data_IF_817538828772
#
_entry.id   IF_817538828772
#
_cell.length_a   1.000
_cell.length_b   1.000
_cell.length_c   1.000
_cell.angle_alpha   90.00
_cell.angle_beta   90.00
_cell.angle_gamma   90.00
#
_symmetry.space_group_name_H-M   'P 1'
#
loop_
_entity.id
_entity.type
_entity.pdbx_description
1 polymer ?
#
# COMPACT_ATOMS: atom_id res chain seq x y z
N UNK A 1 22.08 -7.11 62.95
CA UNK A 1 20.91 -7.06 61.77
C UNK A 1 21.75 -6.68 60.81
N UNK A 2 22.75 -7.71 60.07
CA UNK A 2 24.17 -7.71 59.22
C UNK A 2 23.58 -6.27 57.85
N UNK A 3 24.19 -5.23 57.68
CA UNK A 3 24.01 -4.46 56.62
C UNK A 3 24.63 -4.49 55.75
N UNK A 4 25.27 -5.78 54.85
CA UNK A 4 25.91 -5.71 54.14
C UNK A 4 25.57 -5.45 52.66
N UNK A 5 26.04 -4.81 51.62
CA UNK A 5 25.86 -4.84 50.28
C UNK A 5 25.32 -6.11 49.62
N UNK A 6 24.74 -6.54 48.87
CA UNK A 6 24.49 -7.74 48.10
C UNK A 6 25.64 -8.06 46.75
N UNK A 7 26.95 -7.44 47.55
CA UNK A 7 27.73 -7.96 46.33
C UNK A 7 28.49 -8.91 45.89
N UNK A 8 27.87 -9.54 44.72
CA UNK A 8 29.37 -10.72 44.88
C UNK A 8 30.21 -10.72 45.10
N UNK A 9 31.03 -10.77 45.80
CA UNK A 9 32.23 -11.22 46.39
C UNK A 9 32.68 -12.41 45.65
N UNK A 10 33.19 -12.45 44.18
CA UNK A 10 33.58 -13.75 44.13
C UNK A 10 34.92 -13.95 42.72
N UNK A 11 35.29 -14.12 41.80
CA UNK A 11 36.74 -14.37 41.03
C UNK A 11 35.54 -14.44 39.57
N UNK A 12 36.10 -13.36 38.67
CA UNK A 12 35.19 -13.05 37.24
C UNK A 12 35.77 -14.10 36.22
N UNK A 13 35.15 -15.08 35.33
CA UNK A 13 35.02 -15.70 33.94
C UNK A 13 34.82 -14.97 33.15
N UNK A 14 35.63 -15.27 31.91
CA UNK A 14 34.03 -14.82 30.65
C UNK A 14 34.77 -16.19 30.06
N UNK A 15 33.58 -16.22 29.35
CA UNK A 15 33.18 -17.13 27.79
C UNK A 15 33.59 -18.51 28.93
N UNK A 16 32.42 -18.79 29.82
CA UNK A 16 32.37 -19.91 30.37
C UNK A 16 31.40 -21.07 29.78
N UNK A 17 32.40 -22.30 29.30
CA UNK A 17 31.72 -23.25 28.94
C UNK A 17 30.64 -24.29 29.34
N UNK A 18 29.23 -24.12 29.40
CA UNK A 18 28.42 -24.70 30.03
C UNK A 18 27.38 -25.62 29.42
N UNK A 19 27.33 -27.07 29.82
CA UNK A 19 26.99 -28.36 29.29
C UNK A 19 25.95 -28.85 30.37
N UNK A 20 24.63 -28.25 30.88
CA UNK A 20 23.62 -28.94 31.49
C UNK A 20 23.34 -30.52 30.50
N UNK A 21 22.34 -31.19 31.74
CA UNK A 21 22.05 -32.41 31.16
C UNK A 21 20.34 -32.01 30.20
N UNK A 22 20.27 -32.55 29.11
CA UNK A 22 19.09 -31.78 28.27
C UNK A 22 19.30 -31.20 27.50
N UNK A 23 20.67 -30.08 27.59
CA UNK A 23 20.53 -28.99 26.68
C UNK A 23 21.52 -28.72 25.93
N UNK A 24 21.96 -28.37 24.55
CA UNK A 24 23.04 -28.14 23.87
C UNK A 24 24.05 -27.42 24.45
N UNK A 25 25.00 -27.74 24.39
CA UNK A 25 26.79 -27.50 24.91
C UNK A 25 26.47 -25.89 24.75
N UNK A 26 26.81 -25.30 25.36
CA UNK A 26 27.06 -23.67 24.99
C UNK A 26 27.88 -22.74 25.87
N UNK A 27 28.44 -21.10 25.55
CA UNK A 27 29.34 -20.53 26.29
C UNK A 27 28.16 -19.73 26.75
N UNK A 28 28.70 -19.46 28.20
CA UNK A 28 27.97 -18.10 28.65
C UNK A 28 28.80 -16.89 29.10
N UNK A 29 28.89 -15.73 28.78
CA UNK A 29 29.81 -14.31 29.01
C UNK A 29 30.62 -14.44 29.83
N UNK A 30 29.57 -14.43 31.25
CA UNK A 30 30.62 -14.74 32.58
C UNK A 30 29.62 -15.56 33.63
N UNK A 31 30.76 -16.16 34.41
CA UNK A 31 30.64 -17.10 35.35
C UNK A 31 31.43 -15.70 36.69
N UNK A 32 30.65 -15.98 37.88
CA UNK A 32 31.18 -15.80 39.13
C UNK A 32 31.32 -17.05 40.35
N UNK A 33 32.17 -16.97 40.89
CA UNK A 33 32.52 -18.27 41.74
C UNK A 33 32.83 -17.69 43.32
N UNK A 34 32.89 -18.01 43.68
CA UNK A 34 33.89 -18.62 45.42
C UNK A 34 35.15 -19.07 45.44
N UNK A 35 35.90 -18.82 45.79
CA UNK A 35 37.48 -19.30 45.26
C UNK A 35 38.27 -19.46 44.70
N UNK A 36 39.33 -20.03 44.51
CA UNK A 36 41.06 -19.60 43.61
C UNK A 36 40.00 -19.55 42.46
N UNK A 37 40.98 -18.99 41.13
CA UNK A 37 40.86 -18.95 39.73
C UNK A 37 41.43 -20.46 39.31
N UNK A 38 40.93 -21.14 39.27
CA UNK A 38 41.32 -22.76 38.50
C UNK A 38 40.38 -22.80 37.09
N UNK A 39 40.87 -23.44 36.41
CA UNK A 39 39.56 -23.62 35.64
C UNK A 39 39.04 -25.11 35.83
N UNK A 40 37.96 -24.78 36.37
CA UNK A 40 37.21 -26.32 36.51
C UNK A 40 35.13 -26.17 35.94
N UNK A 41 34.72 -27.19 36.03
CA UNK A 41 33.32 -26.58 35.49
C UNK A 41 32.73 -25.87 36.37
N UNK A 42 30.97 -25.98 35.53
CA UNK A 42 30.11 -24.86 36.92
C UNK A 42 30.13 -25.77 37.79
N UNK A 43 30.05 -25.80 38.56
CA UNK A 43 29.05 -26.21 39.96
C UNK A 43 28.37 -25.37 40.75
N UNK A 44 27.20 -26.08 41.43
CA UNK A 44 26.08 -25.70 42.07
C UNK A 44 26.66 -24.24 42.92
N UNK A 45 26.17 -23.38 42.70
CA UNK A 45 26.73 -22.04 43.77
C UNK A 45 27.06 -21.05 42.76
N UNK A 46 27.39 -21.64 41.89
CA UNK A 46 28.15 -20.19 41.14
C UNK A 46 27.18 -19.71 40.05
N UNK A 47 27.39 -18.22 40.16
CA UNK A 47 26.92 -17.36 39.42
C UNK A 47 26.57 -16.89 37.83
N UNK A 48 25.99 -17.42 37.34
CA UNK A 48 26.25 -17.51 35.35
C UNK A 48 25.40 -15.89 35.12
N UNK A 49 25.97 -15.25 34.12
CA UNK A 49 25.23 -13.79 33.09
C UNK A 49 25.77 -14.15 32.09
N UNK A 50 24.70 -13.88 31.15
CA UNK A 50 24.54 -13.50 30.08
C UNK A 50 24.73 -12.24 29.46
N UNK A 51 25.35 -11.25 28.60
CA UNK A 51 25.34 -10.27 28.95
C UNK A 51 24.62 -9.88 27.17
N UNK A 52 23.76 -9.06 26.80
CA UNK A 52 23.33 -8.79 26.01
C UNK A 52 23.21 -6.88 25.66
N UNK A 53 23.15 -6.76 24.41
CA UNK A 53 23.96 -5.19 24.00
C UNK A 53 21.81 -4.79 23.59
N UNK A 54 21.44 -3.83 24.07
CA UNK A 54 20.35 -3.25 23.93
C UNK A 54 20.40 -2.23 23.01
N UNK A 55 19.90 -2.35 21.61
CA UNK A 55 20.18 -0.96 20.35
C UNK A 55 18.99 -0.56 19.85
N UNK A 56 17.43 -1.26 20.36
CA UNK A 56 16.37 -0.80 19.88
C UNK A 56 15.42 0.24 20.48
N UNK A 57 15.65 1.14 20.24
CA UNK A 57 14.80 2.73 21.58
C UNK A 57 13.26 2.68 20.43
N UNK A 58 12.36 2.57 21.01
CA UNK A 58 11.18 2.43 20.90
C UNK A 58 10.05 4.09 21.62
N UNK A 59 10.08 5.20 21.32
CA UNK A 59 9.91 6.00 22.09
C UNK A 59 10.81 5.83 23.49
N UNK A 60 10.11 5.77 24.54
CA UNK A 60 11.11 6.44 25.78
C UNK A 60 11.36 5.00 26.50
N UNK A 61 10.54 3.65 25.40
CA UNK A 61 10.89 2.40 25.95
C UNK A 61 12.01 1.08 24.99
N UNK A 62 13.32 0.84 26.00
CA UNK A 62 14.35 0.07 25.58
C UNK A 62 13.79 -1.36 25.29
N UNK A 63 14.33 -1.70 24.07
CA UNK A 63 13.08 -2.98 23.35
C UNK A 63 14.86 -4.24 23.22
N UNK A 64 14.38 -5.27 23.74
CA UNK A 64 14.73 -6.87 23.28
C UNK A 64 14.43 -7.73 23.16
N UNK A 65 14.35 -8.68 22.32
CA UNK A 65 16.05 -8.79 21.46
C UNK A 65 15.48 -7.70 20.06
N UNK A 66 16.31 -6.71 19.84
CA UNK A 66 15.79 -6.06 18.20
C UNK A 66 16.22 -7.03 17.28
N UNK A 67 16.52 -8.25 16.99
CA UNK A 67 16.21 -9.39 16.00
C UNK A 67 15.56 -10.94 16.08
N UNK A 68 15.37 -11.28 15.45
CA UNK A 68 14.95 -12.84 15.73
C UNK A 68 16.06 -13.58 15.53
N UNK A 69 16.97 -14.01 17.13
CA UNK A 69 17.76 -15.05 17.11
C UNK A 69 17.85 -16.23 18.01
N UNK A 70 18.24 -17.12 17.28
CA UNK A 70 18.11 -18.47 17.69
C UNK A 70 19.01 -18.42 18.76
N UNK A 71 20.39 -17.91 18.73
CA UNK A 71 21.35 -17.94 20.02
C UNK A 71 20.96 -17.56 20.99
N UNK A 72 19.99 -16.34 21.22
CA UNK A 72 19.59 -15.28 22.49
C UNK A 72 18.45 -16.87 23.29
N UNK A 73 17.79 -17.36 21.96
CA UNK A 73 17.01 -18.22 22.90
C UNK A 73 17.52 -19.45 23.32
N UNK A 74 18.68 -20.15 22.88
CA UNK A 74 19.65 -21.25 23.34
C UNK A 74 20.31 -20.81 24.56
N UNK A 75 20.94 -19.26 24.93
CA UNK A 75 21.19 -18.91 26.05
C UNK A 75 20.62 -18.82 26.78
N UNK A 76 18.70 -18.43 27.16
CA UNK A 76 18.25 -18.59 27.65
C UNK A 76 17.86 -19.83 28.48
N UNK A 77 17.56 -20.87 27.56
CA UNK A 77 17.55 -21.96 27.95
C UNK A 77 19.08 -22.31 28.83
N UNK A 78 19.89 -21.99 28.78
CA UNK A 78 20.50 -22.29 29.33
C UNK A 78 21.00 -21.78 30.94
N UNK A 79 20.79 -21.14 30.83
CA UNK A 79 20.60 -20.11 31.61
C UNK A 79 19.45 -20.36 32.83
N UNK A 80 18.52 -21.08 32.52
CA UNK A 80 17.39 -21.63 33.00
C UNK A 80 17.33 -22.94 33.34
N UNK A 81 18.47 -24.01 32.53
CA UNK A 81 18.66 -25.00 33.11
C UNK A 81 19.56 -25.26 33.99
N UNK A 82 20.45 -23.68 33.99
CA UNK A 82 21.54 -23.44 35.29
C UNK A 82 21.00 -23.23 36.53
N UNK A 83 19.68 -22.59 36.59
CA UNK A 83 19.04 -22.44 37.71
C UNK A 83 18.13 -23.71 38.40
N UNK A 84 18.10 -24.91 37.59
CA UNK A 84 17.27 -26.22 37.93
C UNK A 84 18.68 -26.85 38.61
N UNK A 85 19.81 -26.86 37.99
CA UNK A 85 21.13 -27.43 38.41
C UNK A 85 21.21 -26.57 39.48
N UNK A 86 20.50 -25.47 40.60
CA UNK A 86 21.18 -24.75 41.76
C UNK A 86 22.32 -23.61 41.72
N UNK A 87 22.66 -22.98 40.36
CA UNK A 87 22.94 -22.55 40.09
C UNK A 87 22.15 -20.75 40.19
N UNK A 88 22.88 -19.52 40.35
CA UNK A 88 22.25 -18.36 40.29
C UNK A 88 22.37 -17.85 38.75
N UNK A 89 21.63 -17.20 38.21
CA UNK A 89 21.71 -16.66 36.86
C UNK A 89 21.18 -15.66 36.86
N UNK A 90 21.69 -14.82 35.29
CA UNK A 90 20.99 -13.67 35.16
C UNK A 90 21.30 -13.01 34.04
N UNK A 91 20.94 -12.21 33.15
CA UNK A 91 20.95 -11.64 32.43
C UNK A 91 21.21 -9.90 32.71
N UNK A 92 22.06 -9.62 31.96
CA UNK A 92 22.51 -8.38 31.91
C UNK A 92 22.68 -7.74 30.33
N UNK A 93 21.48 -6.43 30.40
CA UNK A 93 21.32 -5.95 29.24
C UNK A 93 22.12 -4.40 29.12
N UNK A 94 23.29 -4.35 28.87
CA UNK A 94 24.07 -2.94 28.33
C UNK A 94 23.42 -2.27 27.66
N UNK A 95 22.88 -1.27 27.77
CA UNK A 95 22.46 0.04 26.96
C UNK A 95 23.11 1.05 26.98
N UNK A 96 23.36 1.35 25.56
CA UNK A 96 24.33 2.35 25.07
C UNK A 96 23.64 3.76 24.99
N UNK A 97 22.25 3.54 24.97
CA UNK A 97 21.03 4.50 24.71
C UNK A 97 20.72 5.34 25.85
N UNK A 98 21.15 6.49 26.16
CA UNK A 98 20.85 7.71 27.03
C UNK A 98 19.53 8.03 27.04
N UNK A 99 18.21 7.92 26.70
CA UNK A 99 16.98 7.80 26.36
C UNK A 99 15.53 7.25 26.79
N UNK A 100 16.22 6.25 27.19
CA UNK A 100 15.18 5.10 27.23
C UNK A 100 15.20 5.50 28.97
N UNK A 101 13.75 5.04 29.44
CA UNK A 101 13.49 5.16 30.50
C UNK A 101 12.81 3.88 31.26
N UNK A 102 12.58 3.10 30.26
CA UNK A 102 11.92 1.70 30.93
C UNK A 102 12.81 0.68 29.34
N UNK A 103 13.05 -0.56 30.61
CA UNK A 103 13.29 -1.52 29.54
C UNK A 103 11.99 -2.30 29.70
N UNK A 104 11.79 -3.29 28.25
CA UNK A 104 10.72 -4.27 27.72
C UNK A 104 11.12 -5.37 26.82
N UNK A 105 10.44 -6.56 27.03
CA UNK A 105 11.07 -7.63 25.88
C UNK A 105 10.05 -7.17 24.43
N UNK A 106 10.68 -7.27 23.72
CA UNK A 106 10.39 -7.09 21.80
C UNK A 106 9.30 -8.57 21.50
N UNK A 107 8.36 -8.48 21.86
CA UNK A 107 7.22 -9.51 21.80
C UNK A 107 6.84 -9.86 19.89
N UNK A 108 6.81 -8.45 19.58
CA UNK A 108 6.49 -8.26 17.99
C UNK A 108 7.89 -8.70 16.63
N UNK A 109 9.15 -8.61 17.61
CA UNK A 109 10.50 -9.05 16.65
C UNK A 109 10.16 -10.51 17.16
N UNK A 110 10.38 -11.12 18.58
CA UNK A 110 10.72 -12.24 18.76
C UNK A 110 9.98 -12.76 20.05
N UNK A 111 8.51 -13.21 19.63
CA UNK A 111 7.23 -13.54 20.55
C UNK A 111 7.99 -14.78 21.79
N UNK A 112 8.22 -15.92 21.12
CA UNK A 112 8.88 -17.08 21.75
C UNK A 112 10.09 -16.21 22.78
N UNK A 113 10.92 -15.87 22.53
CA UNK A 113 12.50 -15.08 22.90
C UNK A 113 11.38 -14.64 24.26
N UNK A 114 10.42 -13.35 24.24
CA UNK A 114 9.81 -12.55 25.35
C UNK A 114 8.94 -13.47 25.94
N UNK A 115 8.67 -14.61 25.99
CA UNK A 115 7.79 -15.45 26.76
C UNK A 115 8.74 -16.07 27.81
N UNK A 116 9.79 -16.50 27.01
CA UNK A 116 10.43 -17.45 27.87
C UNK A 116 11.27 -16.56 28.68
N UNK A 117 11.40 -15.20 28.39
CA UNK A 117 12.20 -14.62 29.24
C UNK A 117 11.24 -14.21 30.11
N UNK A 118 10.36 -13.98 30.24
CA UNK A 118 9.20 -13.27 31.49
C UNK A 118 8.76 -14.70 32.08
N UNK A 119 8.87 -16.23 31.78
CA UNK A 119 8.76 -17.07 32.76
C UNK A 119 9.89 -17.64 33.03
N UNK A 120 11.23 -17.08 32.98
CA UNK A 120 12.56 -17.07 33.74
C UNK A 120 12.31 -15.97 34.89
N UNK A 121 12.10 -14.71 33.90
CA UNK A 121 12.25 -13.72 34.91
C UNK A 121 11.30 -14.30 36.34
N UNK A 122 9.99 -14.77 36.12
CA UNK A 122 8.94 -14.64 37.33
C UNK A 122 9.64 -16.38 38.27
N UNK A 123 10.40 -17.05 37.29
CA UNK A 123 11.31 -17.71 38.09
C UNK A 123 12.35 -17.58 39.27
N UNK A 124 12.97 -16.52 38.34
CA UNK A 124 14.16 -16.00 38.81
C UNK A 124 13.65 -14.89 40.32
N UNK A 125 12.53 -13.73 40.14
CA UNK A 125 12.07 -13.11 40.83
C UNK A 125 11.54 -13.55 42.12
N UNK A 126 11.32 -14.62 42.11
CA UNK A 126 10.68 -15.50 43.77
C UNK A 126 11.54 -15.42 44.48
N UNK A 127 13.08 -15.18 44.51
CA UNK A 127 14.29 -15.18 45.39
C UNK A 127 14.50 -13.76 45.36
N UNK A 128 14.28 -12.90 44.58
CA UNK A 128 15.03 -11.26 44.44
C UNK A 128 13.88 -10.57 45.35
N UNK A 129 12.64 -10.76 45.35
CA UNK A 129 11.73 -9.58 45.76
C UNK A 129 11.62 -9.49 47.55
N UNK A 130 12.48 -10.58 48.21
CA UNK A 130 12.54 -10.39 49.29
C UNK A 130 13.73 -9.25 49.87
N UNK A 131 14.95 -9.31 48.91
CA UNK A 131 16.21 -8.43 48.98
C UNK A 131 15.67 -6.76 48.63
N UNK A 132 14.82 -6.58 47.57
CA UNK A 132 14.94 -5.12 47.04
C UNK A 132 13.45 -4.60 47.64
N UNK A 133 12.80 -4.93 48.55
CA UNK A 133 11.98 -3.91 49.28
C UNK A 133 12.46 -3.67 50.42
N UNK A 134 13.93 -3.73 51.08
CA UNK A 134 14.23 -3.68 52.14
C UNK A 134 14.93 -1.96 52.32
N UNK A 135 15.22 -1.42 51.27
CA UNK A 135 16.12 0.07 51.20
C UNK A 135 16.19 1.17 50.22
N UNK A 136 15.83 2.05 50.74
CA UNK A 136 15.33 3.31 50.00
C UNK A 136 16.87 3.61 49.32
N UNK A 137 16.68 4.75 48.08
CA UNK A 137 17.36 4.75 47.04
C UNK A 137 18.43 6.26 47.82
N UNK A 138 19.68 5.94 47.57
CA UNK A 138 20.22 6.60 47.61
C UNK A 138 20.62 7.77 46.22
N UNK A 139 19.87 9.20 46.73
CA UNK A 139 20.57 9.92 45.61
C UNK A 139 21.35 10.08 44.60
N UNK A 140 21.27 9.54 43.07
CA UNK A 140 22.07 9.46 42.31
C UNK A 140 22.38 8.25 41.51
N UNK A 141 21.59 7.15 41.80
CA UNK A 141 21.48 5.35 41.81
C UNK A 141 20.82 5.55 40.53
N UNK A 142 20.96 5.00 39.56
CA UNK A 142 20.13 4.52 38.12
C UNK A 142 19.11 3.50 38.88
N UNK A 143 17.76 3.30 38.49
CA UNK A 143 16.42 2.86 39.04
C UNK A 143 16.45 1.17 38.19
N UNK A 144 17.22 0.35 39.39
CA UNK A 144 16.92 -0.68 38.68
C UNK A 144 15.00 -1.23 38.37
N UNK A 145 14.79 -1.02 37.53
CA UNK A 145 13.31 -1.62 37.28
C UNK A 145 12.96 -2.79 37.03
N UNK A 146 12.85 -3.74 38.40
CA UNK A 146 11.99 -5.39 37.60
C UNK A 146 11.18 -4.81 36.72
N UNK A 147 11.11 -5.68 35.37
CA UNK A 147 10.24 -5.71 34.39
C UNK A 147 8.73 -6.19 34.82
N UNK A 148 7.82 -5.52 35.34
CA UNK A 148 6.62 -6.26 35.36
C UNK A 148 6.17 -6.23 34.04
N UNK A 149 5.59 -7.23 33.89
CA UNK A 149 4.81 -8.41 32.87
C UNK A 149 3.60 -7.11 32.81
N UNK A 150 3.60 -5.83 32.18
CA UNK A 150 2.41 -5.39 31.28
C UNK A 150 2.57 -6.35 29.90
N UNK A 151 1.34 -7.32 29.93
CA UNK A 151 1.08 -7.44 28.89
C UNK A 151 1.15 -6.30 28.21
N UNK A 152 1.92 -6.35 26.64
CA UNK A 152 1.78 -5.25 25.89
C UNK A 152 0.28 -4.78 25.60
N UNK A 153 -0.23 -3.83 25.64
CA UNK A 153 -2.03 -3.80 25.06
C UNK A 153 -1.35 -4.05 22.93
N UNK A 154 -2.06 -4.68 22.85
CA UNK A 154 -1.71 -5.30 21.85
C UNK A 154 -2.21 -3.80 20.86
N UNK A 155 -0.97 -3.69 20.40
CA UNK A 155 -1.14 -2.23 19.36
C UNK A 155 -1.08 -2.87 17.98
N UNK A 156 -2.18 -2.53 17.15
CA UNK A 156 -1.99 -2.71 15.36
C UNK A 156 -0.74 -2.21 14.96
N UNK A 157 -0.20 -3.13 14.52
CA UNK A 157 1.32 -3.26 13.17
C UNK A 157 0.29 -2.46 12.44
N UNK A 158 1.53 -1.46 11.63
CA UNK A 158 1.34 -1.44 10.04
C UNK A 158 1.73 -2.60 9.40
N UNK A 159 2.35 -3.41 9.45
CA UNK A 159 2.36 -4.45 9.18
C UNK A 159 1.35 -5.44 9.01
N UNK A 160 0.93 -5.96 9.82
CA UNK A 160 -0.66 -5.99 10.27
C UNK A 160 -1.55 -5.39 9.27
N UNK A 161 -1.89 -4.48 8.92
CA UNK A 161 -2.46 -3.50 8.04
C UNK A 161 -2.62 -3.68 6.39
N UNK A 162 -0.71 -3.93 6.47
CA UNK A 162 -0.41 -4.22 5.13
C UNK A 162 -1.10 -5.81 4.59
N UNK A 163 -1.24 -6.38 5.62
CA UNK A 163 -1.72 -8.13 5.53
C UNK A 163 -2.96 -7.96 4.96
N UNK A 164 -3.88 -7.60 5.38
CA UNK A 164 -5.45 -7.42 5.70
C UNK A 164 -5.84 -6.79 4.36
N UNK A 165 -5.05 -5.90 3.48
CA UNK A 165 -4.86 -5.08 2.52
C UNK A 165 -4.53 -6.01 1.42
N UNK A 166 -3.56 -6.60 1.79
CA UNK A 166 -3.00 -7.72 0.33
C UNK A 166 -4.22 -8.96 0.42
N UNK A 167 -4.64 -9.38 1.62
CA UNK A 167 -5.29 -10.75 1.31
C UNK A 167 -6.87 -10.11 1.22
N UNK A 168 -6.97 -9.05 1.30
CA UNK A 168 -9.04 -8.15 0.62
C UNK A 168 -7.93 -7.94 -0.64
N UNK A 169 -7.23 -7.71 -1.44
CA UNK A 169 -6.77 -7.53 -2.95
C UNK A 169 -6.84 -8.99 -3.63
N UNK A 170 -5.59 -10.13 -2.63
CA UNK A 170 -5.41 -10.97 -3.76
C UNK A 170 -7.00 -12.15 -3.59
N UNK A 171 -7.68 -11.90 -2.56
CA UNK A 171 -8.43 -12.73 -2.26
C UNK A 171 -8.06 -14.76 -1.58
N UNK A 172 -6.93 -14.40 -1.18
CA UNK A 172 -5.86 -15.45 -1.09
C UNK A 172 -4.64 -15.35 -0.31
N UNK A 173 -4.58 -16.36 0.73
CA UNK A 173 -3.96 -16.01 1.63
C UNK A 173 -2.58 -16.64 1.53
N UNK A 174 -2.17 -16.99 -0.12
CA UNK A 174 -0.89 -17.62 0.20
C UNK A 174 -0.46 -16.30 -1.12
N UNK A 175 -0.88 -16.16 -2.29
CA UNK A 175 -0.49 -14.82 -3.04
C UNK A 175 -0.47 -13.88 -2.15
N UNK A 176 -1.06 -13.56 -1.28
CA UNK A 176 -1.31 -12.54 -0.31
C UNK A 176 -0.08 -12.24 0.48
N UNK A 177 0.56 -13.62 1.10
CA UNK A 177 1.75 -13.73 1.90
C UNK A 177 3.29 -13.46 0.42
N UNK A 178 3.18 -13.73 -0.76
CA UNK A 178 4.08 -13.96 -1.71
C UNK A 178 4.13 -12.37 -2.17
N UNK A 179 3.04 -11.73 -2.27
CA UNK A 179 3.10 -9.86 -1.67
C UNK A 179 3.57 -9.15 -0.82
N UNK A 180 3.32 -9.66 0.79
CA UNK A 180 4.71 -9.23 1.10
C UNK A 180 5.38 -9.52 1.32
N UNK A 181 5.97 -10.21 0.90
CA UNK A 181 7.28 -11.08 1.13
C UNK A 181 7.77 -11.81 2.39
N UNK A 182 6.48 -12.43 2.64
CA UNK A 182 6.43 -13.54 4.10
C UNK A 182 6.19 -14.44 3.63
N UNK A 183 5.96 -15.58 4.47
CA UNK A 183 5.68 -17.19 4.59
C UNK A 183 3.82 -16.94 4.99
N UNK A 184 3.13 -17.87 4.07
CA UNK A 184 1.91 -17.90 4.61
C UNK A 184 1.12 -18.15 6.09
N UNK A 185 1.69 -18.57 6.69
CA UNK A 185 1.45 -19.18 8.05
C UNK A 185 1.75 -17.95 8.48
N UNK A 186 3.34 -17.07 8.68
CA UNK A 186 3.32 -16.00 9.26
C UNK A 186 2.38 -14.47 9.10
N UNK A 187 1.69 -14.49 7.92
CA UNK A 187 0.61 -13.51 7.87
C UNK A 187 -0.90 -14.32 8.08
N UNK A 188 -0.84 -15.39 7.90
CA UNK A 188 -2.36 -16.28 8.90
C UNK A 188 -2.51 -15.61 10.38
N UNK A 189 -1.22 -16.10 10.83
CA UNK A 189 -1.08 -15.84 12.41
C UNK A 189 -1.36 -14.49 12.60
N UNK A 190 -0.57 -13.41 11.85
CA UNK A 190 -0.53 -11.90 11.78
C UNK A 190 -1.95 -11.50 11.73
N UNK A 191 -2.89 -11.94 10.39
CA UNK A 191 -4.38 -11.45 10.37
C UNK A 191 -5.17 -12.21 11.56
N UNK A 192 -4.97 -13.22 12.11
CA UNK A 192 -5.88 -13.68 13.30
C UNK A 192 -5.71 -13.28 14.40
N UNK A 193 -4.39 -12.66 14.86
CA UNK A 193 -4.24 -11.41 15.92
C UNK A 193 -4.82 -10.47 15.83
N UNK A 194 -5.16 -10.01 14.43
CA UNK A 194 -5.71 -8.86 14.34
C UNK A 194 -7.14 -8.50 14.18
N UNK A 195 -7.72 -9.58 13.75
CA UNK A 195 -9.29 -9.90 14.03
C UNK A 195 -9.50 -10.33 15.44
N UNK A 196 -8.65 -10.85 16.89
CA UNK A 196 -8.63 -10.90 17.71
C UNK A 196 -8.73 -9.95 18.73
N UNK A 197 -7.84 -8.93 18.32
CA UNK A 197 -7.93 -7.72 18.67
C UNK A 197 -8.95 -6.74 18.51
N UNK A 198 -9.20 -7.25 17.36
CA UNK A 198 -10.40 -5.75 16.90
C UNK A 198 -11.66 -6.66 17.26
N UNK A 199 -11.49 -7.82 17.80
CA UNK A 199 -13.03 -8.70 18.35
C UNK A 199 -13.60 -8.92 16.86
N UNK A 200 -13.32 -9.12 15.68
CA UNK A 200 -14.30 -9.09 14.44
C UNK A 200 -13.80 -9.68 13.74
N UNK A 201 -14.19 -10.34 13.08
CA UNK A 201 -13.86 -11.34 11.68
C UNK A 201 -13.89 -10.49 10.44
N UNK A 202 -12.87 -10.09 9.72
CA UNK A 202 -12.83 -9.39 8.69
C UNK A 202 -13.04 -10.68 7.08
N UNK A 203 -12.76 -11.87 7.48
CA UNK A 203 -12.54 -12.51 6.36
C UNK A 203 -13.26 -13.76 6.79
N UNK A 204 -14.45 -14.32 5.39
CA UNK A 204 -14.65 -15.34 5.55
C UNK A 204 -13.56 -16.53 4.91
N UNK A 205 -13.72 -17.87 5.98
CA UNK A 205 -12.54 -18.80 5.09
C UNK A 205 -13.61 -19.98 4.32
N UNK A 206 -13.85 -20.01 3.55
CA UNK A 206 -13.98 -21.05 2.71
C UNK A 206 -13.46 -21.93 2.00
N UNK A 207 -14.14 -23.09 1.53
CA UNK A 207 -13.59 -24.17 0.44
C UNK A 207 -12.60 -23.58 -0.74
N UNK A 208 -12.08 -22.21 -0.92
CA UNK A 208 -11.97 -21.61 -2.37
C UNK A 208 -11.22 -20.45 -1.67
N UNK A 209 -12.30 -19.57 -2.58
CA UNK A 209 -11.94 -18.18 -2.35
C UNK A 209 -12.19 -16.96 -1.13
N UNK A 210 -11.13 -16.31 -0.50
CA UNK A 210 -11.31 -15.67 0.87
C UNK A 210 -12.33 -14.67 0.33
N UNK A 211 -13.44 -14.56 1.21
CA UNK A 211 -14.77 -13.49 1.43
C UNK A 211 -14.44 -12.63 1.85
N UNK A 212 -14.16 -11.18 1.63
CA UNK A 212 -14.30 -9.74 3.18
C UNK A 212 -15.58 -10.02 3.52
N UNK A 213 -15.85 -9.58 4.92
CA UNK A 213 -16.91 -9.35 5.73
C UNK A 213 -17.00 -7.83 5.36
N UNK A 214 -18.71 -7.88 5.55
CA UNK A 214 -18.89 -5.81 5.61
C UNK A 214 -18.33 -5.18 6.47
N UNK A 215 -17.92 -6.52 7.63
CA UNK A 215 -17.13 -4.94 8.57
C UNK A 215 -15.58 -5.01 7.86
N UNK A 216 -15.14 -6.05 7.64
CA UNK A 216 -13.88 -6.02 7.06
C UNK A 216 -13.46 -5.58 5.88
N UNK A 217 -13.80 -4.76 5.04
CA UNK A 217 -14.35 -4.13 4.00
C UNK A 217 -13.83 -2.74 4.66
N UNK A 218 -15.11 -1.83 5.58
CA UNK A 218 -14.47 -0.93 5.90
C UNK A 218 -13.50 -0.50 7.05
N UNK A 219 -12.44 -1.80 7.38
CA UNK A 219 -11.28 -1.85 8.16
C UNK A 219 -10.17 -1.66 7.19
N UNK A 220 -10.82 -2.89 5.45
CA UNK A 220 -9.34 -2.46 4.91
C UNK A 220 -9.41 -1.44 4.23
N UNK A 221 -10.33 -0.90 4.39
CA UNK A 221 -10.28 1.08 3.44
C UNK A 221 -10.03 1.58 4.13
N UNK A 222 -10.21 1.77 5.85
CA UNK A 222 -9.58 2.90 6.46
C UNK A 222 -7.98 2.03 6.86
N UNK A 223 -7.36 1.03 6.49
CA UNK A 223 -6.31 0.45 7.05
C UNK A 223 -5.51 1.08 5.74
N UNK A 224 -6.05 1.10 4.52
CA UNK A 224 -5.12 1.55 3.01
C UNK A 224 -4.82 3.09 3.50
N UNK A 225 -5.39 3.61 3.97
CA UNK A 225 -5.60 5.03 3.78
C UNK A 225 -4.34 5.30 5.07
N UNK A 226 -4.52 4.59 6.59
CA UNK A 226 -3.06 4.97 7.45
C UNK A 226 -1.75 4.23 6.74
N UNK A 227 -1.74 3.49 5.80
CA UNK A 227 -0.85 2.91 5.00
C UNK A 227 -0.76 4.20 4.25
N UNK A 228 -1.03 4.61 3.20
CA UNK A 228 -0.98 6.04 2.53
C UNK A 228 -0.19 7.39 3.34
N UNK A 229 -1.31 7.60 4.50
CA UNK A 229 -0.44 8.11 5.76
C UNK A 229 0.78 8.01 5.81
N UNK A 230 1.50 7.23 6.67
CA UNK A 230 2.58 6.19 6.66
C UNK A 230 3.56 5.99 5.93
N UNK A 231 3.18 6.26 4.09
CA UNK A 231 4.05 6.23 3.28
C UNK A 231 4.32 7.91 3.01
N UNK A 232 3.17 8.73 2.91
CA UNK A 232 3.82 9.70 2.65
C UNK A 232 4.03 10.99 3.65
N UNK A 233 4.33 9.69 5.28
CA UNK A 233 5.55 10.24 5.81
C UNK A 233 7.01 10.30 5.50
N UNK A 234 7.17 9.02 5.14
CA UNK A 234 8.16 8.66 4.32
C UNK A 234 8.72 9.31 3.59
N UNK A 235 7.34 9.49 2.66
CA UNK A 235 8.16 10.50 1.25
C UNK A 235 8.41 12.09 1.67
N UNK A 236 7.66 12.27 2.52
CA UNK A 236 8.39 13.66 3.36
C UNK A 236 9.41 13.69 4.25
N UNK A 237 9.94 12.75 4.27
CA UNK A 237 11.28 12.62 4.89
C UNK A 237 12.96 12.36 4.20
N UNK A 238 11.94 11.71 2.42
CA UNK A 238 12.85 11.30 1.83
C UNK A 238 13.17 12.47 0.70
N UNK A 239 12.12 13.05 0.40
CA UNK A 239 12.19 14.41 -0.81
C UNK A 239 12.05 15.67 -0.42
N UNK A 240 12.55 15.94 1.19
CA UNK A 240 13.07 17.17 1.67
C UNK A 240 13.74 18.07 0.37
N UNK A 241 13.92 17.67 -0.83
CA UNK A 241 14.57 17.98 -1.98
C UNK A 241 14.11 17.91 -3.04
N UNK A 242 13.09 17.02 -3.42
CA UNK A 242 12.34 17.47 -4.49
C UNK A 242 11.05 16.15 -4.45
N UNK A 243 9.57 17.04 -4.47
CA UNK A 243 8.42 16.76 -4.23
C UNK A 243 8.09 15.68 -5.32
N UNK A 244 8.64 15.93 -6.74
CA UNK A 244 8.58 15.50 -7.69
C UNK A 244 9.14 14.18 -8.22
N UNK A 245 9.87 13.85 -6.79
CA UNK A 245 10.51 12.62 -7.04
C UNK A 245 9.88 11.08 -6.73
N UNK A 246 10.26 9.84 -8.23
CA UNK A 246 9.48 8.54 -7.75
C UNK A 246 8.49 8.76 -8.96
N UNK A 247 8.47 7.26 -8.97
CA UNK A 247 6.92 6.73 -9.76
C UNK A 247 5.89 7.25 -9.62
N UNK A 248 5.25 7.58 -10.72
CA UNK A 248 3.44 7.82 -10.45
C UNK A 248 3.10 7.17 -11.54
N UNK A 249 1.74 6.53 -11.04
CA UNK A 249 0.97 5.38 -11.65
C UNK A 249 -0.20 6.25 -11.85
N UNK A 250 -0.16 6.41 -13.53
CA UNK A 250 -1.33 6.79 -13.83
C UNK A 250 -2.36 6.31 -15.15
N UNK A 251 -3.43 5.89 -14.44
CA UNK A 251 -4.47 5.44 -15.03
C UNK A 251 -5.26 6.08 -16.32
N UNK A 252 -5.17 6.10 -17.67
CA UNK A 252 -6.58 6.49 -18.14
C UNK A 252 -7.77 5.79 -18.80
N UNK A 253 -8.58 6.45 -19.18
CA UNK A 253 -9.54 5.52 -19.95
C UNK A 253 -9.10 5.45 -21.54
N UNK A 254 -9.69 3.91 -22.24
CA UNK A 254 -9.13 4.01 -23.60
C UNK A 254 -9.43 5.27 -24.72
N UNK A 255 -10.49 6.23 -24.37
CA UNK A 255 -11.45 6.99 -25.05
C UNK A 255 -10.48 8.23 -24.68
N UNK A 256 -9.12 8.36 -23.98
CA UNK A 256 -8.47 9.61 -23.99
C UNK A 256 -6.84 8.94 -24.04
N UNK A 257 -6.37 7.91 -23.65
CA UNK A 257 -4.63 7.41 -23.35
C UNK A 257 -4.21 7.79 -24.78
N UNK A 258 -4.61 7.02 -25.92
CA UNK A 258 -4.02 7.52 -27.11
C UNK A 258 -4.17 8.60 -27.53
N UNK A 259 -4.80 9.44 -27.55
CA UNK A 259 -4.77 10.93 -27.61
C UNK A 259 -4.01 11.95 -27.20
N UNK A 260 -4.14 12.06 -25.45
CA UNK A 260 -3.45 12.59 -25.02
C UNK A 260 -2.19 12.27 -24.40
N UNK A 261 -1.66 11.02 -23.75
CA UNK A 261 -0.49 10.63 -23.36
C UNK A 261 0.51 10.64 -24.21
N UNK A 262 0.25 10.45 -25.64
CA UNK A 262 1.82 11.30 -26.87
C UNK A 262 2.14 12.66 -26.30
N UNK A 263 1.04 13.27 -25.93
CA UNK A 263 1.51 14.66 -26.20
C UNK A 263 1.63 15.22 -24.95
N UNK A 264 1.30 14.50 -23.49
CA UNK A 264 1.43 14.94 -22.09
C UNK A 264 3.11 14.41 -21.69
N UNK A 265 3.49 13.02 -22.20
CA UNK A 265 4.70 12.38 -21.80
C UNK A 265 5.74 13.30 -22.16
N UNK A 266 5.91 14.58 -23.35
CA UNK A 266 7.23 15.08 -23.46
C UNK A 266 7.33 16.10 -22.33
N UNK A 267 5.61 16.75 -22.29
CA UNK A 267 6.10 18.02 -21.17
C UNK A 267 6.40 17.33 -19.95
N UNK A 268 5.83 15.84 -19.34
CA UNK A 268 6.33 15.16 -17.92
C UNK A 268 7.96 14.91 -17.87
N UNK A 269 8.51 14.27 -18.96
CA UNK A 269 10.02 13.84 -18.91
C UNK A 269 10.90 15.06 -18.86
N UNK A 270 10.23 16.84 -18.87
CA UNK A 270 11.09 17.39 -18.92
C UNK A 270 10.72 18.47 -17.71
N UNK A 271 10.01 18.05 -17.12
CA UNK A 271 9.17 19.48 -16.14
C UNK A 271 9.50 18.55 -14.54
N UNK A 272 9.58 16.99 -14.57
CA UNK A 272 9.52 16.19 -13.90
C UNK A 272 10.67 14.86 -14.29
N UNK A 273 11.60 14.94 -14.95
CA UNK A 273 11.85 14.17 -15.02
C UNK A 273 12.72 13.05 -14.06
N UNK A 274 12.75 13.34 -12.51
CA UNK A 274 12.78 12.47 -11.77
C UNK A 274 11.38 11.57 -11.14
N UNK A 275 10.44 11.92 -11.83
CA UNK A 275 8.94 11.21 -11.94
C UNK A 275 8.34 10.25 -12.82
N UNK A 276 8.97 9.13 -13.29
CA UNK A 276 8.97 8.59 -14.32
C UNK A 276 7.19 7.93 -14.04
N UNK A 277 6.90 7.96 -15.51
CA UNK A 277 4.94 7.39 -15.09
C UNK A 277 5.49 5.74 -15.60
N UNK A 278 3.94 5.23 -14.82
CA UNK A 278 3.57 3.82 -15.11
C UNK A 278 2.69 3.95 -15.17
N UNK A 279 1.90 4.12 -16.99
CA UNK A 279 0.74 3.90 -17.52
C UNK A 279 0.31 2.77 -17.79
N UNK A 280 -1.30 2.73 -17.38
CA UNK A 280 -2.21 1.88 -17.14
C UNK A 280 -3.74 2.55 -18.18
N UNK A 281 -4.20 1.73 -19.40
CA UNK A 281 -5.69 2.10 -19.96
C UNK A 281 -6.27 0.89 -19.62
N UNK A 282 -7.56 1.24 -19.20
CA UNK A 282 -8.64 0.20 -18.76
C UNK A 282 -10.30 1.49 -18.76
N UNK A 283 -10.99 0.73 -18.68
CA UNK A 283 -12.25 0.76 -17.93
C UNK A 283 -12.72 2.41 -16.90
N UNK A 284 -13.18 2.90 -17.20
CA UNK A 284 -13.44 3.91 -15.65
C UNK A 284 -13.63 2.88 -14.49
N UNK A 285 -14.57 2.14 -14.64
CA UNK A 285 -14.58 0.82 -13.63
C UNK A 285 -13.62 0.53 -12.57
N UNK A 286 -13.00 0.10 -13.46
CA UNK A 286 -11.56 -1.07 -13.28
C UNK A 286 -10.71 0.37 -12.63
N UNK A 287 -10.61 1.53 -13.26
CA UNK A 287 -9.82 2.52 -12.99
C UNK A 287 -9.99 2.83 -11.48
N UNK A 288 -11.49 3.11 -11.60
CA UNK A 288 -11.88 3.47 -10.09
C UNK A 288 -11.69 2.44 -9.10
N UNK A 289 -11.66 1.40 -9.02
CA UNK A 289 -11.33 -0.25 -8.24
C UNK A 289 -9.78 0.37 -7.79
N UNK A 290 -8.72 0.33 -8.79
CA UNK A 290 -7.38 0.17 -8.87
C UNK A 290 -7.21 1.84 -7.89
N UNK A 291 -7.64 2.68 -7.88
CA UNK A 291 -7.38 4.24 -7.51
C UNK A 291 -7.50 3.61 -6.08
N UNK A 292 -8.52 3.22 -5.85
CA UNK A 292 -9.05 3.30 -4.42
C UNK A 292 -8.35 2.00 -3.49
N UNK A 293 -7.83 1.20 -4.42
CA UNK A 293 -6.86 0.26 -3.23
C UNK A 293 -5.45 0.79 -3.87
N UNK A 294 -5.29 2.14 -4.03
CA UNK A 294 -3.52 2.60 -4.46
C UNK A 294 -2.82 1.96 -5.39
N UNK A 295 -3.41 0.98 -6.24
CA UNK A 295 -2.54 0.22 -6.97
C UNK A 295 -2.63 1.72 -8.39
N UNK A 296 -2.91 2.81 -8.41
CA UNK A 296 -2.84 3.87 -9.25
C UNK A 296 -2.95 4.98 -8.16
N UNK A 297 -1.90 6.11 -8.82
CA UNK A 297 -2.45 7.22 -8.05
C UNK A 297 -2.88 8.23 -8.91
N UNK A 298 -3.12 8.48 -9.99
CA UNK A 298 -4.20 9.52 -10.54
C UNK A 298 -4.51 8.90 -11.75
N UNK A 299 -5.93 9.15 -11.90
CA UNK A 299 -6.56 8.68 -13.36
C UNK A 299 -7.44 9.98 -14.15
N UNK A 300 -6.95 9.42 -15.00
CA UNK A 300 -7.94 10.32 -16.73
C UNK A 300 -9.24 10.19 -16.64
N UNK A 301 -10.41 10.54 -16.56
CA UNK A 301 -11.75 10.11 -16.95
C UNK A 301 -12.49 11.51 -17.42
N UNK A 302 -13.50 10.83 -17.54
CA UNK A 302 -14.76 11.65 -18.04
C UNK A 302 -15.57 12.05 -17.08
N UNK A 303 -16.27 13.00 -16.97
CA UNK A 303 -17.45 13.11 -15.47
C UNK A 303 -18.64 13.23 -16.55
N UNK A 304 -19.60 12.61 -15.36
CA UNK A 304 -19.77 12.78 -14.21
C UNK A 304 -19.06 11.50 -13.24
N UNK A 305 -17.98 11.53 -12.41
CA UNK A 305 -17.87 10.93 -11.68
C UNK A 305 -17.52 10.70 -10.25
N UNK A 306 -18.74 10.29 -9.34
CA UNK A 306 -18.85 10.45 -8.31
C UNK A 306 -18.09 9.45 -7.20
N UNK A 307 -17.24 9.53 -6.86
CA UNK A 307 -16.64 8.11 -6.09
C UNK A 307 -16.47 8.69 -4.53
N UNK A 308 -16.47 8.22 -3.67
CA UNK A 308 -16.43 8.54 -1.82
C UNK A 308 -15.16 8.37 -1.65
N UNK A 309 -14.58 9.32 -1.41
CA UNK A 309 -13.07 9.56 -1.16
C UNK A 309 -12.36 9.67 -2.35
N UNK A 310 -12.47 10.61 -3.42
CA UNK A 310 -12.19 10.60 -4.31
C UNK A 310 -12.41 12.23 -4.46
N UNK A 311 -11.17 12.63 -5.32
CA UNK A 311 -11.26 14.36 -5.41
C UNK A 311 -11.31 14.42 -7.54
N UNK A 312 -11.70 15.02 -7.39
CA UNK A 312 -11.95 15.27 -9.53
C UNK A 312 -11.56 16.65 -9.81
N UNK A 313 -10.37 17.00 -10.52
CA UNK A 313 -9.88 18.04 -10.79
C UNK A 313 -10.35 18.39 -12.60
N UNK A 314 -11.34 18.86 -13.25
CA UNK A 314 -11.58 18.99 -14.36
C UNK A 314 -10.61 19.76 -15.13
N UNK A 315 -10.51 19.30 -16.38
CA UNK A 315 -9.55 20.14 -16.70
C UNK A 315 -9.70 20.42 -18.16
N UNK A 316 -10.44 20.43 -18.88
CA UNK A 316 -10.95 19.97 -20.64
C UNK A 316 -12.18 19.91 -20.77
N UNK A 317 -12.64 20.48 -21.72
CA UNK A 317 -14.23 20.45 -21.94
C UNK A 317 -13.89 20.04 -23.91
N UNK A 318 -14.49 19.09 -24.19
CA UNK A 318 -14.16 18.50 -25.55
C UNK A 318 -15.23 18.34 -26.03
N UNK A 319 -15.42 18.70 -27.43
CA UNK A 319 -16.80 18.57 -28.19
C UNK A 319 -16.76 17.41 -29.23
N UNK A 320 -17.70 16.94 -29.30
CA UNK A 320 -17.91 15.48 -29.98
C UNK A 320 -18.13 16.24 -32.02
N UNK A 321 -17.55 15.24 -32.85
CA UNK A 321 -18.15 15.03 -34.04
C UNK A 321 -18.25 13.74 -34.47
N UNK A 322 -19.07 13.60 -35.72
CA UNK A 322 -19.45 12.69 -36.87
C UNK A 322 -18.13 12.43 -37.66
N UNK A 323 -18.17 11.13 -37.39
CA UNK A 323 -17.05 10.49 -38.73
C UNK A 323 -17.85 9.81 -39.72
N UNK A 324 -17.67 9.64 -40.66
CA UNK A 324 -18.35 9.24 -41.65
C UNK A 324 -17.29 8.29 -42.68
N UNK A 325 -17.46 7.57 -43.82
CA UNK A 325 -16.81 7.80 -44.67
C UNK A 325 -16.90 8.53 -45.94
N UNK A 326 -15.44 8.78 -46.90
CA UNK A 326 -15.39 9.77 -47.28
C UNK A 326 -16.53 10.00 -48.56
N UNK A 327 -17.49 8.80 -49.41
CA UNK A 327 -18.22 8.46 -50.29
C UNK A 327 -19.74 8.81 -49.39
N UNK A 328 -19.86 9.03 -48.47
CA UNK A 328 -20.95 9.11 -47.27
C UNK A 328 -22.07 10.59 -47.87
N UNK A 329 -23.55 10.47 -48.43
CA UNK A 329 -24.65 11.18 -48.55
C UNK A 329 -23.82 12.99 -48.16
N UNK A 330 -23.54 12.45 -46.71
CA UNK A 330 -22.98 14.03 -45.73
C UNK A 330 -21.81 14.79 -45.88
N UNK A 331 -21.06 13.96 -46.75
CA UNK A 331 -19.46 14.26 -47.11
C UNK A 331 -19.36 15.85 -47.51
N UNK A 332 -19.83 16.16 -48.13
CA UNK A 332 -20.47 17.77 -48.79
C UNK A 332 -20.70 18.76 -47.82
N UNK A 333 -21.34 18.22 -46.69
CA UNK A 333 -21.45 18.66 -45.64
C UNK A 333 -20.39 19.39 -44.86
N UNK A 334 -20.79 20.71 -44.21
CA UNK A 334 -19.59 21.61 -43.24
C UNK A 334 -20.30 21.00 -41.76
N UNK A 335 -21.07 20.60 -41.77
CA UNK A 335 -21.67 20.40 -40.13
C UNK A 335 -22.96 19.38 -40.14
N UNK A 336 -23.34 18.05 -39.11
CA UNK A 336 -24.10 17.49 -38.60
C UNK A 336 -25.30 17.66 -38.28
N UNK A 337 -26.57 18.28 -38.15
CA UNK A 337 -27.64 17.99 -36.67
C UNK A 337 -27.85 16.79 -36.15
N UNK A 338 -27.80 16.98 -34.68
CA UNK A 338 -28.14 15.00 -33.79
C UNK A 338 -29.17 14.71 -34.42
N UNK A 339 -30.01 15.21 -35.07
CA UNK A 339 -31.39 14.10 -35.41
C UNK A 339 -31.06 13.80 -36.73
N UNK A 340 -30.23 14.44 -37.83
CA UNK A 340 -29.89 13.18 -38.94
C UNK A 340 -29.13 12.14 -38.43
N UNK A 341 -28.54 11.67 -37.07
CA UNK A 341 -28.14 10.57 -36.49
C UNK A 341 -29.07 9.47 -36.59
N UNK A 342 -30.09 9.63 -36.41
CA UNK A 342 -31.41 8.59 -35.92
C UNK A 342 -31.67 7.80 -37.23
N UNK A 343 -31.28 8.38 -38.32
CA UNK A 343 -31.95 7.77 -39.77
C UNK A 343 -30.34 6.54 -39.87
N UNK A 344 -29.03 6.78 -38.95
CA UNK A 344 -28.30 6.22 -40.20
C UNK A 344 -27.43 4.63 -38.71
N UNK A 345 -26.50 4.01 -39.79
CA UNK A 345 -25.95 2.84 -38.81
C UNK A 345 -25.19 3.73 -38.16
N UNK A 346 -25.38 3.99 -37.21
CA UNK A 346 -24.09 4.48 -35.79
C UNK A 346 -23.31 3.17 -35.30
N UNK A 347 -22.21 2.98 -35.55
CA UNK A 347 -20.97 2.42 -34.59
C UNK A 347 -20.88 2.50 -32.97
N UNK A 348 -20.88 1.88 -32.58
CA UNK A 348 -21.04 2.71 -31.03
C UNK A 348 -19.47 0.93 -30.61
N UNK A 349 -18.75 1.87 -29.57
CA UNK A 349 -18.31 1.39 -28.14
C UNK A 349 -18.83 0.08 -27.68
N UNK A 350 -18.37 -0.92 -27.05
CA UNK A 350 -18.62 -2.31 -26.49
C UNK A 350 -18.85 -1.92 -25.25
N UNK A 351 -20.06 -2.27 -24.04
CA UNK A 351 -20.24 -2.29 -23.48
C UNK A 351 -18.90 -1.44 -21.85
N UNK A 352 -19.16 -0.87 -20.89
CA UNK A 352 -18.10 -0.63 -20.30
C UNK A 352 -17.25 0.89 -20.45
N UNK A 353 -17.61 1.40 -21.76
CA UNK A 353 -17.06 2.56 -22.07
C UNK A 353 -18.13 3.25 -21.77
N UNK A 354 -17.83 4.16 -20.81
CA UNK A 354 -18.83 5.92 -20.74
C UNK A 354 -18.71 6.68 -21.69
N UNK A 355 -17.81 6.45 -22.69
CA UNK A 355 -17.88 7.56 -23.92
C UNK A 355 -19.47 7.10 -24.79
N UNK A 356 -19.61 5.63 -24.98
CA UNK A 356 -21.09 4.55 -25.29
C UNK A 356 -22.21 5.37 -25.03
N UNK A 357 -21.98 5.43 -23.44
CA UNK A 357 -23.10 5.64 -22.72
C UNK A 357 -23.52 7.57 -23.11
N UNK A 358 -22.36 8.49 -22.85
CA UNK A 358 -22.56 9.69 -23.21
C UNK A 358 -23.14 10.14 -25.01
N UNK A 359 -22.59 8.96 -26.08
CA UNK A 359 -22.80 9.41 -27.29
C UNK A 359 -24.72 8.30 -27.35
N UNK A 360 -25.25 7.41 -26.40
CA UNK A 360 -26.31 7.11 -26.08
C UNK A 360 -26.66 8.30 -25.69
N UNK A 361 -26.62 9.08 -24.83
CA UNK A 361 -27.45 10.30 -24.70
C UNK A 361 -27.83 11.26 -25.60
N UNK A 362 -26.51 12.11 -26.23
CA UNK A 362 -26.51 12.56 -27.94
C UNK A 362 -27.55 12.06 -28.58
N UNK A 363 -27.82 10.74 -28.79
CA UNK A 363 -28.63 9.94 -30.46
C UNK A 363 -29.57 8.96 -29.36
N UNK A 364 -30.44 9.04 -28.13
CA UNK A 364 -30.75 7.45 -27.64
C UNK A 364 -31.81 6.71 -28.88
N UNK A 365 -31.87 7.21 -29.82
CA UNK A 365 -32.61 6.40 -30.70
C UNK A 365 -31.49 5.74 -32.00
N UNK A 366 -30.10 6.14 -32.11
CA UNK A 366 -29.05 5.28 -32.53
C UNK A 366 -29.33 3.78 -32.59
N UNK A 367 -29.77 2.99 -30.95
CA UNK A 367 -29.94 1.33 -31.05
C UNK A 367 -31.30 1.65 -31.68
N UNK A 368 -32.24 1.97 -32.06
CA UNK A 368 -33.58 1.24 -33.06
C UNK A 368 -33.42 1.37 -34.30
N UNK A 369 -32.33 2.00 -35.01
CA UNK A 369 -32.09 1.38 -36.51
C UNK A 369 -31.49 0.25 -36.71
N UNK A 370 -31.08 -0.86 -35.48
CA UNK A 370 -30.37 -1.83 -36.06
C UNK A 370 -31.56 -2.86 -35.55
N UNK A 371 -32.86 -2.41 -36.07
CA UNK A 371 -34.07 -3.66 -35.95
C UNK A 371 -34.76 -4.02 -37.36
N UNK A 372 -33.78 -2.83 -38.49
CA UNK A 372 -34.09 -3.35 -39.30
C UNK A 372 -33.19 -3.38 -40.98
N UNK A 373 -32.05 -3.75 -40.35
CA UNK A 373 -30.84 -4.00 -41.06
C UNK A 373 -30.60 -5.47 -40.96
N UNK A 374 -29.13 -5.67 -42.39
CA UNK A 374 -28.70 -6.77 -42.51
C UNK A 374 -28.21 -7.44 -40.86
N UNK A 375 -28.56 -8.48 -40.91
CA UNK A 375 -28.55 -9.85 -40.08
C UNK A 375 -27.20 -9.70 -39.23
N UNK A 376 -26.24 -9.25 -40.13
CA UNK A 376 -24.79 -9.25 -40.37
C UNK A 376 -24.14 -8.32 -39.51
N UNK A 377 -24.94 -7.07 -39.50
CA UNK A 377 -24.67 -6.06 -38.99
C UNK A 377 -24.98 -5.59 -37.48
N UNK A 378 -25.83 -6.42 -37.27
CA UNK A 378 -26.44 -6.33 -35.53
C UNK A 378 -25.52 -7.18 -35.12
N UNK A 379 -24.69 -6.07 -34.30
CA UNK A 379 -23.61 -6.39 -33.37
C UNK A 379 -21.95 -6.11 -33.51
N UNK A 380 -21.93 -5.58 -34.46
CA UNK A 380 -20.53 -4.83 -35.13
C UNK A 380 -19.79 -3.61 -33.50
N UNK A 381 -19.37 -4.11 -32.30
CA UNK A 381 -18.91 -2.92 -31.27
C UNK A 381 -17.48 -3.02 -31.75
N UNK A 382 -17.08 -2.20 -31.37
CA UNK A 382 -15.61 -2.07 -31.28
C UNK A 382 -14.93 -1.82 -29.79
N UNK A 383 -14.25 -2.80 -29.60
CA UNK A 383 -13.14 -2.47 -28.24
C UNK A 383 -12.24 -1.40 -28.01
N UNK A 384 -12.33 -0.71 -29.21
CA UNK A 384 -11.42 0.82 -29.49
C UNK A 384 -12.05 1.75 -30.37
N UNK A 385 -11.83 2.77 -30.15
CA UNK A 385 -12.06 3.91 -31.39
C UNK A 385 -11.25 3.83 -32.49
N UNK A 386 -10.03 2.95 -32.62
CA UNK A 386 -9.34 2.83 -33.80
C UNK A 386 -9.96 1.81 -34.60
N UNK A 387 -10.47 0.82 -34.02
CA UNK A 387 -11.10 -0.48 -34.37
C UNK A 387 -12.59 0.30 -35.38
N UNK A 388 -12.86 1.28 -34.51
CA UNK A 388 -14.11 1.72 -34.88
C UNK A 388 -13.76 2.39 -35.80
N UNK A 389 -12.83 3.65 -36.22
CA UNK A 389 -12.16 4.40 -37.55
C UNK A 389 -12.29 3.38 -38.76
N UNK A 390 -11.71 1.88 -38.80
CA UNK A 390 -11.50 1.51 -39.67
C UNK A 390 -12.44 0.81 -40.03
N UNK A 391 -13.52 0.75 -39.01
CA UNK A 391 -14.78 0.52 -39.90
C UNK A 391 -15.82 1.29 -40.35
N UNK A 392 -15.49 2.30 -40.25
CA UNK A 392 -15.74 3.24 -40.78
C UNK A 392 -15.44 3.71 -42.27
N UNK A 393 -13.90 3.48 -41.60
CA UNK A 393 -13.38 3.56 -43.97
C UNK A 393 -13.45 2.61 -44.27
N UNK A 394 -13.98 1.25 -43.73
CA UNK A 394 -14.28 0.13 -44.73
C UNK A 394 -15.99 0.58 -45.12
N UNK A 395 -16.54 1.83 -44.63
CA UNK A 395 -17.99 1.76 -44.93
C UNK A 395 -19.46 0.85 -44.76
N UNK A 396 -18.90 0.13 -43.23
CA UNK A 396 -19.58 -0.35 -42.42
C UNK A 396 -20.66 0.90 -41.75
N UNK A 397 -20.28 1.93 -41.32
CA UNK A 397 -21.27 3.26 -40.59
C UNK A 397 -20.80 4.09 -40.83
N UNK A 398 -21.53 4.83 -39.71
CA UNK A 398 -20.76 6.34 -39.21
C UNK A 398 -20.72 6.06 -37.67
N UNK A 399 -19.98 7.08 -36.87
CA UNK A 399 -19.79 6.82 -35.64
C UNK A 399 -19.59 8.39 -35.14
N UNK A 400 -19.93 8.99 -33.58
CA UNK A 400 -19.66 9.55 -33.16
C UNK A 400 -17.82 9.43 -32.36
N UNK A 401 -17.40 10.32 -32.32
CA UNK A 401 -15.79 10.86 -31.72
C UNK A 401 -15.53 12.00 -30.83
N UNK A 402 -14.94 11.61 -30.07
CA UNK A 402 -14.32 13.16 -29.46
C UNK A 402 -13.53 13.67 -30.17
N UNK A 403 -13.61 14.66 -30.61
CA UNK A 403 -12.89 15.83 -31.69
C UNK A 403 -11.32 15.20 -31.34
N UNK A 404 -10.40 15.15 -29.87
CA UNK A 404 -9.54 15.16 -29.81
C UNK A 404 -9.09 13.05 -30.62
N UNK A 405 -9.97 12.41 -30.82
CA UNK A 405 -9.81 10.81 -31.41
C UNK A 405 -10.37 11.51 -32.84
N UNK A 406 -11.05 12.84 -33.38
CA UNK A 406 -11.34 12.39 -35.39
C UNK A 406 -10.19 13.75 -35.84
N UNK A 407 -9.17 14.01 -35.29
CA UNK A 407 -8.40 15.02 -35.47
C UNK A 407 -7.21 14.28 -35.94
N UNK A 408 -6.72 13.37 -35.45
CA UNK A 408 -5.29 12.34 -35.58
C UNK A 408 -5.63 11.37 -35.85
N UNK A 409 -5.39 10.92 -37.28
CA UNK A 409 -5.01 9.72 -38.82
C UNK A 409 -4.63 10.11 -39.64
N UNK A 410 -3.38 9.65 -40.05
CA UNK A 410 -2.92 9.99 -41.51
C UNK A 410 -3.03 8.80 -42.22
N UNK A 411 -3.61 7.45 -41.71
CA UNK A 411 -4.07 6.02 -42.28
C UNK A 411 -5.11 6.26 -42.82
N UNK A 412 -6.19 6.42 -42.21
CA UNK A 412 -7.42 6.55 -42.46
C UNK A 412 -8.41 7.86 -42.99
N UNK A 413 -7.13 8.96 -42.95
CA UNK A 413 -7.91 10.09 -43.63
C UNK A 413 -8.22 9.76 -44.97
N UNK A 414 -7.37 9.83 -45.74
CA UNK A 414 -8.28 10.11 -46.96
C UNK A 414 -9.56 8.56 -47.12
N UNK A 415 -10.09 7.75 -46.62
CA UNK A 415 -11.52 6.98 -46.31
C UNK A 415 -12.36 7.82 -45.06
N UNK A 416 -12.48 8.72 -44.92
CA UNK A 416 -13.11 9.10 -43.79
C UNK A 416 -13.13 10.94 -43.77
N UNK A 417 -13.97 11.33 -43.34
CA UNK A 417 -14.76 12.91 -42.94
C UNK A 417 -15.00 12.49 -41.69
N UNK A 418 -14.25 13.58 -41.05
CA UNK A 418 -15.08 14.42 -39.80
C UNK A 418 -15.46 15.70 -39.73
N UNK A 419 -16.92 15.28 -38.81
CA UNK A 419 -17.95 16.47 -39.29
C UNK A 419 -17.85 17.34 -38.40
N UNK A 420 -18.11 18.53 -37.62
CA UNK A 420 -18.56 19.06 -36.08
C UNK A 420 -20.10 19.05 -36.24
N UNK A 421 -20.86 19.10 -35.42
CA UNK A 421 -22.37 19.32 -34.85
C UNK A 421 -22.46 20.32 -35.18
N UNK A 422 -23.98 21.02 -35.72
CA UNK A 422 -24.47 22.22 -36.03
C UNK A 422 -25.09 22.44 -34.70
N UNK A 423 -25.06 24.09 -34.16
CA UNK A 423 -25.32 24.64 -33.62
C UNK A 423 -24.57 24.04 -32.44
N UNK A 424 -24.87 23.57 -30.95
CA UNK A 424 -24.26 24.09 -29.78
C UNK A 424 -23.33 22.53 -29.98
N UNK A 425 -22.34 21.94 -30.13
CA UNK A 425 -21.92 21.13 -30.23
C UNK A 425 -21.93 20.00 -28.54
N UNK A 426 -22.24 18.69 -28.49
CA UNK A 426 -22.15 17.70 -27.32
C UNK A 426 -21.13 17.85 -27.08
N UNK A 427 -20.81 17.58 -25.95
CA UNK A 427 -19.51 17.60 -25.08
C UNK A 427 -19.04 16.57 -23.77
N UNK A 428 -17.98 16.38 -23.59
CA UNK A 428 -17.48 15.89 -22.61
C UNK A 428 -16.65 16.43 -21.55
N UNK A 429 -16.53 15.98 -20.07
CA UNK A 429 -15.60 17.36 -19.48
C UNK A 429 -14.44 16.08 -18.85
N UNK A 430 -13.23 16.11 -19.39
CA UNK A 430 -12.12 15.27 -18.81
C UNK A 430 -11.89 16.15 -17.69
N UNK A 431 -11.35 15.44 -16.59
CA UNK A 431 -10.97 15.29 -14.84
C UNK A 431 -9.58 14.08 -14.96
N UNK A 432 -8.48 14.89 -14.04
CA UNK A 432 -7.64 14.14 -13.06
C UNK A 432 -8.65 13.78 -12.08
N UNK A 433 -8.26 12.55 -11.71
CA UNK A 433 -9.18 12.16 -10.34
C UNK A 433 -7.88 11.27 -9.73
N UNK A 434 -7.94 11.60 -8.31
CA UNK A 434 -6.81 10.81 -7.03
C UNK A 434 -7.97 10.90 -5.97
N UNK A 435 -7.26 9.63 -4.93
CA UNK A 435 -7.74 9.75 -3.42
C UNK A 435 -7.33 11.32 -2.47
N UNK A 436 -8.09 11.44 -2.24
CA UNK A 436 -8.08 12.50 -0.45
C UNK A 436 -7.26 11.93 -0.41
N UNK A 437 -6.45 11.23 0.00
CA UNK A 437 -5.33 11.07 0.99
C UNK A 437 -3.82 10.74 0.28
N UNK A 438 -3.86 11.02 -0.67
CA UNK A 438 -2.77 11.50 -1.86
C UNK A 438 -2.19 12.41 -1.59
N UNK A 439 -0.62 12.30 -1.28
CA UNK A 439 -0.08 13.48 -0.26
C UNK A 439 1.05 14.28 -1.91
N UNK A 440 0.75 13.55 -3.15
CA UNK A 440 1.76 13.97 -3.83
C UNK A 440 1.04 15.14 -5.07
N UNK A 441 0.01 16.14 -4.38
CA UNK A 441 -0.30 17.05 -5.09
C UNK A 441 0.46 18.18 -6.42
N UNK A 442 1.71 18.32 -5.83
CA UNK A 442 2.76 18.84 -6.63
C UNK A 442 2.49 18.03 -7.83
N UNK A 443 2.42 16.39 -7.99
CA UNK A 443 2.36 15.77 -9.32
C UNK A 443 0.49 15.76 -9.55
N UNK A 444 -0.01 16.60 -8.74
CA UNK A 444 -1.38 16.80 -10.08
C UNK A 444 -1.10 18.09 -10.77
N UNK A 445 -0.33 19.01 -10.06
CA UNK A 445 -0.48 19.91 -10.82
C UNK A 445 0.42 19.77 -12.02
N UNK A 446 2.19 19.22 -11.82
CA UNK A 446 2.86 18.93 -13.13
C UNK A 446 1.42 18.94 -14.36
N UNK A 447 0.84 17.19 -13.67
CA UNK A 447 -0.13 16.77 -14.68
C UNK A 447 -0.96 17.70 -15.44
N UNK A 448 -1.68 18.32 -14.85
CA UNK A 448 -2.44 19.42 -15.10
C UNK A 448 -1.78 20.67 -15.86
N UNK A 449 -0.71 21.29 -15.81
CA UNK A 449 -0.09 21.87 -16.69
C UNK A 449 0.63 21.08 -18.10
N UNK A 450 0.91 20.05 -18.12
CA UNK A 450 0.89 18.93 -18.93
C UNK A 450 0.33 19.28 -19.80
N UNK A 451 -1.29 18.52 -19.58
CA UNK A 451 -2.03 18.65 -20.23
C UNK A 451 -2.45 19.96 -20.74
N UNK A 452 -2.47 21.20 -20.23
CA UNK A 452 -2.54 22.27 -20.74
C UNK A 452 -1.39 22.75 -22.12
N UNK A 453 -0.35 22.19 -22.22
CA UNK A 453 0.86 22.15 -23.05
C UNK A 453 0.83 21.43 -23.77
N UNK A 454 -0.14 20.02 -23.94
CA UNK A 454 -0.39 19.34 -24.75
C UNK A 454 -1.03 19.86 -26.17
N UNK A 455 -1.30 20.83 -26.12
CA UNK A 455 -2.58 21.45 -27.25
C UNK A 455 -2.85 20.98 -28.16
N UNK A 456 -4.42 20.08 -27.25
CA UNK A 456 -4.90 19.47 -27.81
C UNK A 456 -6.21 20.08 -28.95
N UNK A 457 -6.15 19.66 -30.40
CA UNK A 457 -7.32 20.26 -30.85
C UNK A 457 -8.80 20.34 -30.70
N UNK A 458 -9.17 21.08 -31.04
CA UNK A 458 -10.96 21.75 -31.01
C UNK A 458 -11.17 20.99 -28.86
N UNK A 459 -10.58 21.49 -28.31
CA UNK A 459 -10.26 21.13 -26.85
C UNK A 459 -10.77 22.69 -25.99
N UNK A 460 -11.34 22.97 -24.92
CA UNK A 460 -11.28 24.27 -24.35
C UNK A 460 -11.29 23.83 -23.01
N UNK A 461 -9.96 24.12 -23.15
CA UNK A 461 -8.97 24.24 -21.65
C UNK A 461 -9.92 25.25 -20.40
N UNK A 462 -9.95 24.25 -19.02
CA UNK A 462 -10.80 25.00 -17.86
C UNK A 462 -9.46 25.64 -16.92
N UNK A 463 -9.80 26.45 -16.92
CA UNK A 463 -8.46 27.90 -15.51
C UNK A 463 -8.97 27.01 -14.37
N UNK A 464 -7.68 26.29 -13.73
CA UNK A 464 -8.11 26.32 -12.45
C UNK A 464 -8.15 26.95 -11.25
N UNK A 465 -8.35 28.42 -11.54
CA UNK A 465 -8.64 29.66 -11.12
C UNK A 465 -9.86 29.98 -11.05
N UNK A 466 -10.83 29.41 -11.47
CA UNK A 466 -12.36 29.14 -11.88
C UNK A 466 -12.95 28.04 -11.33
N UNK A 467 -12.43 27.33 -10.41
CA UNK A 467 -13.47 26.21 -10.10
C UNK A 467 -13.73 26.49 -8.70
N UNK A 468 -14.80 26.72 -8.03
CA UNK A 468 -14.94 26.84 -6.61
C UNK A 468 -14.74 25.55 -5.68
#
# INVERSE_FOLDING_TARGET
VDSSPCWVTGRLRREVGFAPAGCPRGRLDIAFHEGPVVPRPVVPGDVLIEVKNVTLLDGSRLRFPDAVSERGYKHLSLLQAAVEQGNRSGMLYAVNLPEGECFTTSWLINPAYAERLATAAEAWCRGVRRACQARGNPPGSRRWIAGGSHAAEPTMTLNELRYIVAVARERHFGRAAEACFVSQPTLSVAVRKLEDELGVSLFERGTGEVTVTTVGQQIVERSQRVLEEADGIKHLARHRKDPLAGMLRLGAIHTIGPYLLPRLIPWISEWAPEMPLMIEENFTSTLSERLKRGDLDVILISLPFNEPGVLTRPIYDESFSVLLPDNHPWSGQTSVGVDQLAGEDVLLLGPGHCFRDQVLEVCPNCIKSTAGGNSLQRGLEGDSLETIRCMVASRVGITVLPCSAAAEDRFVEPLVRSLPFTGKAPRRRIALAWRKSFSRLEAVDVLTRAVWGADLPCVSYLDPAGIP
#
